data_IF_034932151357
#
_entry.id   IF_034932151357
#
_cell.length_a   1.000
_cell.length_b   1.000
_cell.length_c   1.000
_cell.angle_alpha   90.00
_cell.angle_beta   90.00
_cell.angle_gamma   90.00
#
_symmetry.space_group_name_H-M   'P 1'
#
loop_
_entity.id
_entity.type
_entity.pdbx_description
1 polymer ?
#
# COMPACT_ATOMS: atom_id res chain seq x y z
N UNK A 1 3.76 16.33 4.86
CA UNK A 1 2.53 16.90 5.19
C UNK A 1 1.87 17.92 3.82
N UNK A 2 1.91 19.09 3.82
CA UNK A 2 1.74 19.84 3.03
C UNK A 2 1.54 19.24 1.83
N UNK A 3 2.81 19.18 1.22
CA UNK A 3 3.10 18.84 0.01
C UNK A 3 2.34 17.18 -0.25
N UNK A 4 1.81 16.70 0.30
CA UNK A 4 1.16 15.40 0.61
C UNK A 4 -0.11 15.41 0.16
N UNK A 5 -0.51 16.66 1.12
CA UNK A 5 -2.38 17.32 0.55
C UNK A 5 -2.56 17.85 -0.50
N UNK A 6 -1.29 18.31 -1.18
CA UNK A 6 -1.43 19.20 -2.40
C UNK A 6 -1.49 18.26 -3.54
N UNK A 7 -0.44 17.14 -3.34
CA UNK A 7 -0.54 15.93 -4.45
C UNK A 7 -2.14 15.32 -4.37
N UNK A 8 -2.73 14.91 -2.93
CA UNK A 8 -3.98 14.38 -2.90
C UNK A 8 -4.98 15.33 -3.72
N UNK A 9 -4.99 16.48 -3.58
CA UNK A 9 -5.80 17.50 -4.06
C UNK A 9 -5.88 17.57 -5.25
N UNK A 10 -4.76 17.44 -6.27
CA UNK A 10 -4.71 17.56 -7.62
C UNK A 10 -4.93 16.34 -8.20
N UNK A 11 -4.65 14.94 -7.80
CA UNK A 11 -4.66 13.89 -7.86
C UNK A 11 -6.36 13.71 -8.09
N UNK A 12 -6.94 13.84 -6.63
CA UNK A 12 -8.40 13.72 -6.59
C UNK A 12 -9.08 14.37 -7.96
N UNK A 13 -8.92 15.70 -8.05
CA UNK A 13 -9.72 16.69 -8.89
C UNK A 13 -8.95 15.92 -10.18
N UNK A 14 -8.59 15.48 -10.62
CA UNK A 14 -7.80 15.34 -12.34
C UNK A 14 -9.02 13.72 -12.26
N UNK A 15 -8.89 12.99 -11.15
CA UNK A 15 -9.90 11.85 -11.30
C UNK A 15 -11.33 12.26 -11.16
N UNK A 16 -11.75 13.37 -10.79
CA UNK A 16 -13.00 13.77 -10.59
C UNK A 16 -13.35 14.24 -11.83
N UNK A 17 -12.25 14.99 -12.53
CA UNK A 17 -12.97 15.37 -13.88
C UNK A 17 -12.82 14.56 -15.12
N UNK A 18 -12.25 13.25 -14.81
CA UNK A 18 -12.00 12.18 -15.34
C UNK A 18 -13.50 11.22 -15.74
N UNK A 19 -14.37 11.18 -14.37
CA UNK A 19 -15.23 10.18 -13.94
C UNK A 19 -16.71 11.43 -13.96
N UNK A 20 -16.53 12.84 -14.32
CA UNK A 20 -17.35 13.61 -14.67
C UNK A 20 -18.10 14.15 -13.41
N UNK A 21 -17.35 13.52 -12.31
CA UNK A 21 -18.12 14.30 -10.62
C UNK A 21 -17.23 13.72 -9.99
N UNK A 22 -17.66 13.64 -8.58
CA UNK A 22 -17.13 13.39 -7.43
C UNK A 22 -17.95 11.22 -7.21
N UNK A 23 -16.42 10.55 -7.64
CA UNK A 23 -16.82 9.06 -7.47
C UNK A 23 -16.71 8.42 -6.12
N UNK A 24 -16.52 9.17 -4.91
CA UNK A 24 -16.06 8.80 -3.40
C UNK A 24 -17.27 9.30 -2.84
N UNK A 25 -17.21 8.31 -1.42
CA UNK A 25 -18.25 8.52 -0.94
C UNK A 25 -17.58 8.86 0.46
N UNK A 26 -18.08 9.30 1.35
CA UNK A 26 -18.02 9.33 2.86
C UNK A 26 -19.34 9.59 4.43
N UNK A 27 -20.01 9.75 3.67
CA UNK A 27 -21.28 9.67 4.20
C UNK A 27 -21.40 9.47 5.64
N UNK A 28 -21.73 7.80 4.95
CA UNK A 28 -21.46 6.70 6.49
C UNK A 28 -20.57 6.00 6.83
N UNK A 29 -19.09 7.37 6.36
CA UNK A 29 -17.48 6.28 6.98
C UNK A 29 -17.40 6.51 8.34
N UNK A 30 -17.41 5.86 9.34
CA UNK A 30 -16.89 6.25 11.01
C UNK A 30 -15.24 6.13 10.79
N UNK A 31 -14.64 7.05 10.69
CA UNK A 31 -13.10 7.18 10.81
C UNK A 31 -13.00 6.11 11.72
N UNK A 32 -13.14 6.16 12.93
CA UNK A 32 -12.46 5.50 14.18
C UNK A 32 -12.83 4.10 13.91
N UNK A 33 -13.53 3.29 13.12
CA UNK A 33 -13.64 2.05 13.26
C UNK A 33 -12.84 2.02 11.65
N UNK A 34 -12.37 2.41 10.74
CA UNK A 34 -11.01 2.15 10.37
C UNK A 34 -9.56 1.71 10.55
N UNK A 35 -9.23 1.92 11.81
CA UNK A 35 -8.03 1.77 12.42
C UNK A 35 -8.36 0.60 12.92
N UNK A 36 -7.39 -0.25 13.28
CA UNK A 36 -7.38 -1.20 14.46
C UNK A 36 -6.96 -0.66 15.56
N UNK A 37 -7.31 -1.56 16.47
CA UNK A 37 -6.70 -0.95 18.01
C UNK A 37 -5.42 -1.39 18.31
N UNK A 38 -4.51 -2.24 17.15
CA UNK A 38 -2.88 -2.40 17.85
C UNK A 38 -2.13 -1.02 16.91
N UNK A 39 -2.55 -0.46 15.46
CA UNK A 39 -2.31 0.60 15.07
C UNK A 39 -2.74 1.73 15.81
N UNK A 40 -3.63 2.01 16.36
CA UNK A 40 -4.08 3.06 17.44
C UNK A 40 -3.44 3.32 18.39
N UNK A 41 -3.09 1.90 18.87
CA UNK A 41 -2.45 1.90 20.26
C UNK A 41 -0.53 2.41 19.45
N UNK A 42 0.14 2.03 19.01
CA UNK A 42 1.01 2.15 17.88
C UNK A 42 1.17 3.38 17.43
N UNK A 43 0.36 4.17 16.69
CA UNK A 43 0.20 5.50 16.62
C UNK A 43 0.22 6.61 18.19
N UNK A 44 -0.69 6.13 18.79
CA UNK A 44 -0.74 7.29 20.14
C UNK A 44 1.07 6.88 21.14
N UNK A 45 1.21 5.24 21.01
CA UNK A 45 2.39 5.15 21.00
C UNK A 45 3.85 6.81 20.63
N UNK A 46 3.60 6.58 19.46
CA UNK A 46 4.63 7.11 18.76
C UNK A 46 4.13 9.05 19.43
N UNK A 47 3.00 9.37 19.44
CA UNK A 47 2.69 10.59 20.46
C UNK A 47 2.94 10.46 21.88
N UNK A 48 3.94 10.22 22.26
CA UNK A 48 4.27 10.04 23.50
C UNK A 48 3.33 9.32 24.83
N UNK A 49 2.27 8.60 23.88
CA UNK A 49 1.35 7.65 24.71
C UNK A 49 -0.08 8.79 24.96
N UNK A 50 -0.19 9.76 23.95
CA UNK A 50 -1.18 10.59 24.16
C UNK A 50 -2.50 9.69 23.30
N UNK A 51 -3.66 10.39 23.36
CA UNK A 51 -5.01 9.74 22.38
C UNK A 51 -5.06 10.85 21.43
N UNK A 52 -4.45 11.54 20.70
CA UNK A 52 -4.54 12.35 20.52
C UNK A 52 -5.24 11.71 18.15
N UNK A 53 -4.36 10.51 18.32
CA UNK A 53 -4.99 9.78 17.06
C UNK A 53 -6.67 9.26 16.91
N UNK A 54 -6.56 8.99 18.29
CA UNK A 54 -8.25 8.45 18.79
C UNK A 54 -8.92 9.49 18.67
N UNK A 55 -8.70 10.66 19.41
CA UNK A 55 -9.59 11.78 19.43
C UNK A 55 -9.85 12.68 18.22
N UNK A 56 -9.27 12.74 17.41
CA UNK A 56 -9.11 13.07 15.85
C UNK A 56 -10.04 12.43 14.85
N UNK A 57 -9.70 10.93 14.90
CA UNK A 57 -11.00 10.09 14.67
C UNK A 57 -11.85 10.19 14.92
N UNK A 58 -12.61 10.26 16.14
CA UNK A 58 -13.69 10.68 17.02
C UNK A 58 -14.10 11.95 16.45
N UNK A 59 -13.54 13.22 16.45
CA UNK A 59 -13.93 14.05 15.83
C UNK A 59 -14.45 14.09 14.38
N UNK A 60 -13.29 13.39 13.43
CA UNK A 60 -13.74 13.29 11.63
C UNK A 60 -14.95 12.37 11.85
N UNK A 61 -15.21 11.42 12.63
CA UNK A 61 -16.77 10.17 12.40
C UNK A 61 -18.07 11.81 12.51
N UNK A 62 -17.60 12.52 13.92
CA UNK A 62 -18.68 13.37 14.11
C UNK A 62 -19.39 14.67 13.40
N UNK A 63 -17.96 15.84 13.41
CA UNK A 63 -17.99 16.83 12.38
C UNK A 63 -16.74 16.47 11.13
N UNK A 64 -16.12 15.75 11.21
CA UNK A 64 -15.91 15.77 9.50
C UNK A 64 -16.57 15.97 8.31
N UNK A 65 -16.07 16.74 7.38
CA UNK A 65 -17.19 16.92 5.84
C UNK A 65 -17.74 15.83 5.44
N UNK A 66 -18.97 15.84 5.49
CA UNK A 66 -19.36 14.88 4.64
C UNK A 66 -19.94 14.58 3.14
N UNK A 67 -19.34 13.99 2.32
CA UNK A 67 -19.21 14.48 0.58
C UNK A 67 -19.85 13.00 0.25
N UNK A 68 -20.89 12.93 -0.22
CA UNK A 68 -21.86 12.45 -1.30
C UNK A 68 -21.11 11.90 -2.34
N UNK A 69 -21.12 10.85 -2.83
CA UNK A 69 -20.83 10.35 -4.48
C UNK A 69 -21.71 11.05 -5.84
N UNK A 70 -21.71 10.86 -6.75
CA UNK A 70 -22.26 11.37 -7.51
C UNK A 70 -22.85 10.26 -8.15
N UNK A 71 -23.68 9.85 -8.15
CA UNK A 71 -23.92 8.18 -9.03
C UNK A 71 -23.31 7.53 -10.08
N UNK A 72 -23.47 8.72 -11.02
CA UNK A 72 -23.08 8.32 -12.47
C UNK A 72 -21.33 8.18 -12.42
N UNK A 73 -20.73 9.24 -11.67
CA UNK A 73 -19.02 9.41 -11.77
C UNK A 73 -18.78 7.97 -10.81
N UNK A 74 -19.61 7.13 -9.33
CA UNK A 74 -19.34 6.53 -9.38
C UNK A 74 -19.54 5.34 -9.90
N UNK A 75 -20.50 4.68 -10.56
CA UNK A 75 -20.46 3.90 -11.57
C UNK A 75 -19.75 3.83 -12.59
N UNK A 76 -18.97 4.92 -12.95
CA UNK A 76 -17.68 4.92 -14.33
C UNK A 76 -16.50 4.72 -13.61
N UNK A 77 -16.77 4.76 -12.61
CA UNK A 77 -15.43 4.75 -11.43
C UNK A 77 -15.27 3.20 -11.68
N UNK A 78 -16.11 2.34 -10.85
CA UNK A 78 -16.29 1.39 -10.66
C UNK A 78 -16.08 0.08 -12.00
N UNK A 79 -16.83 0.87 -13.05
CA UNK A 79 -16.53 0.30 -14.64
C UNK A 79 -15.35 0.14 -14.89
N UNK A 80 -14.27 1.40 -14.60
CA UNK A 80 -13.16 1.63 -15.11
C UNK A 80 -12.05 1.58 -14.64
N UNK A 81 -12.06 1.22 -13.19
CA UNK A 81 -10.70 1.42 -12.29
C UNK A 81 -11.40 0.76 -11.08
N UNK A 82 -12.08 -0.01 -10.95
CA UNK A 82 -12.12 -1.22 -9.87
C UNK A 82 -11.37 -2.55 -10.52
N UNK A 83 -10.51 -2.94 -9.80
CA UNK A 83 -9.38 -4.11 -9.98
C UNK A 83 -10.42 -5.32 -10.25
N UNK A 84 -10.30 -5.96 -11.16
CA UNK A 84 -11.40 -7.16 -11.21
C UNK A 84 -10.97 -8.18 -10.74
N UNK A 85 -9.47 -8.15 -10.20
CA UNK A 85 -8.47 -9.91 -10.44
C UNK A 85 -8.42 -10.35 -11.16
N UNK A 86 -8.72 -10.03 -12.38
CA UNK A 86 -8.61 -10.91 -14.00
C UNK A 86 -6.84 -10.32 -13.87
N UNK A 87 -6.02 -11.42 -13.59
CA UNK A 87 -4.61 -11.03 -14.35
C UNK A 87 -4.49 -12.43 -15.36
N UNK A 88 -4.50 -12.03 -16.43
CA UNK A 88 -4.65 -12.81 -17.78
C UNK A 88 -3.03 -13.23 -18.03
N UNK A 89 -2.35 -12.50 -18.22
CA UNK A 89 -0.44 -12.57 -18.14
C UNK A 89 0.10 -12.42 -16.83
N UNK A 90 1.27 -13.10 -17.00
CA UNK A 90 2.35 -13.11 -16.20
C UNK A 90 2.84 -12.02 -15.68
N UNK A 91 2.56 -11.56 -14.38
CA UNK A 91 2.54 -10.23 -13.87
C UNK A 91 3.45 -9.91 -13.00
N UNK A 92 4.50 -9.46 -12.46
CA UNK A 92 5.20 -9.15 -11.09
C UNK A 92 5.08 -7.72 -10.75
N UNK A 93 3.95 -7.72 -9.37
CA UNK A 93 3.67 -6.50 -8.33
C UNK A 93 5.28 -6.17 -7.61
N UNK A 94 5.30 -4.94 -7.44
CA UNK A 94 6.33 -4.55 -6.27
C UNK A 94 5.81 -4.02 -5.15
N UNK A 95 5.50 -4.21 -4.00
CA UNK A 95 4.67 -3.27 -2.95
C UNK A 95 5.55 -3.27 -1.52
N UNK A 96 5.83 -2.10 -1.21
CA UNK A 96 6.13 -2.01 0.43
C UNK A 96 5.45 -2.04 1.22
N UNK A 97 5.79 -2.84 2.24
CA UNK A 97 4.61 -3.14 3.47
C UNK A 97 4.58 -1.89 4.21
N UNK A 98 5.50 -0.74 4.22
CA UNK A 98 5.15 0.74 5.03
C UNK A 98 5.45 1.69 4.17
N UNK A 99 4.46 1.54 2.90
CA UNK A 99 4.76 2.21 1.81
C UNK A 99 3.36 3.32 2.18
N UNK A 100 2.86 4.65 3.12
CA UNK A 100 2.34 5.31 3.03
C UNK A 100 1.33 6.30 2.06
N UNK A 101 1.47 6.29 1.14
CA UNK A 101 0.89 6.25 -0.49
C UNK A 101 -0.02 5.19 -1.07
N UNK A 102 0.87 4.02 -1.42
CA UNK A 102 0.65 2.70 -1.79
C UNK A 102 0.59 1.90 -0.87
N UNK A 103 -0.74 1.75 0.34
CA UNK A 103 -0.71 1.10 1.28
C UNK A 103 -0.58 -0.60 0.56
N UNK A 104 0.15 -1.45 1.28
CA UNK A 104 0.56 -2.88 1.14
C UNK A 104 -1.03 -3.33 0.77
N UNK A 105 -2.23 -2.85 1.26
CA UNK A 105 -3.45 -3.83 1.56
C UNK A 105 -4.18 -3.70 -0.14
N UNK A 106 -3.69 -2.62 -0.60
CA UNK A 106 -4.48 -2.63 -1.86
C UNK A 106 -3.75 -3.93 -3.02
N UNK A 107 -2.51 -4.25 -2.69
CA UNK A 107 -1.82 -5.25 -3.16
C UNK A 107 -2.72 -6.78 -2.91
N UNK A 108 -2.70 -6.64 -1.89
CA UNK A 108 -3.52 -7.92 -0.70
C UNK A 108 -5.51 -7.84 -1.42
N UNK A 109 -5.59 -6.58 -1.65
CA UNK A 109 -7.06 -7.22 -2.38
C UNK A 109 -7.02 -6.97 -4.00
N UNK A 110 -5.88 -7.23 -4.89
CA UNK A 110 -5.39 -7.72 -5.86
C UNK A 110 -5.80 -9.16 -6.09
N UNK A 111 -4.76 -9.79 -4.90
CA UNK A 111 -4.28 -11.04 -4.69
C UNK A 111 -5.99 -11.92 -3.90
N UNK A 112 -6.51 -11.22 -3.36
CA UNK A 112 -8.25 -11.95 -2.39
C UNK A 112 -9.09 -11.98 -3.77
N UNK A 113 -8.76 -11.17 -4.85
CA UNK A 113 -9.57 -11.22 -5.82
C UNK A 113 -9.09 -12.12 -7.26
N UNK A 114 -8.08 -12.24 -7.26
CA UNK A 114 -7.28 -13.02 -8.36
C UNK A 114 -8.02 -13.85 -8.85
N UNK A 115 -8.07 -14.23 -9.75
CA UNK A 115 -8.71 -15.56 -10.93
C UNK A 115 -7.86 -16.20 -10.98
N UNK A 116 -6.71 -15.83 -11.14
CA UNK A 116 -5.40 -16.45 -11.85
C UNK A 116 -4.40 -16.53 -11.29
N UNK A 117 -4.34 -17.23 -10.01
CA UNK A 117 -2.75 -16.90 -9.30
C UNK A 117 -1.41 -17.19 -9.54
N UNK A 118 -1.71 -17.79 -10.43
CA UNK A 118 -0.26 -18.35 -11.49
C UNK A 118 0.29 -17.62 -11.92
N UNK A 119 -0.61 -16.39 -12.37
CA UNK A 119 0.24 -15.19 -13.43
C UNK A 119 0.24 -14.09 -12.38
N UNK A 120 0.11 -14.23 -11.09
CA UNK A 120 0.68 -13.27 -9.89
C UNK A 120 2.13 -13.49 -9.26
N UNK A 121 3.10 -12.83 -8.98
CA UNK A 121 4.04 -12.50 -8.00
C UNK A 121 4.06 -11.47 -7.56
N UNK A 122 4.12 -11.05 -6.57
CA UNK A 122 4.25 -10.29 -5.91
C UNK A 122 5.91 -9.95 -4.78
N UNK A 123 6.66 -9.22 -5.40
CA UNK A 123 7.67 -8.57 -4.45
C UNK A 123 7.27 -7.76 -3.37
N UNK A 124 7.50 -8.52 -2.30
CA UNK A 124 7.18 -7.89 -0.88
C UNK A 124 8.58 -7.11 -0.40
N UNK A 125 8.33 -5.94 -0.17
CA UNK A 125 9.47 -5.22 0.65
C UNK A 125 9.37 -5.02 2.00
N UNK A 126 10.06 -5.75 2.64
CA UNK A 126 9.86 -5.69 4.31
C UNK A 126 10.59 -4.30 4.61
N UNK A 127 9.69 -3.82 5.79
CA UNK A 127 10.26 -2.90 6.54
C UNK A 127 11.66 -3.43 7.52
N UNK A 128 12.57 -2.59 7.23
CA UNK A 128 13.47 -3.04 8.93
C UNK A 128 12.79 -3.37 10.15
N UNK A 129 13.14 -3.73 11.13
CA UNK A 129 13.07 -4.20 12.35
C UNK A 129 13.57 -2.83 12.81
N UNK A 130 13.93 -1.76 12.55
CA UNK A 130 14.67 -0.75 13.18
C UNK A 130 13.55 0.28 13.42
N UNK A 131 12.68 0.31 13.15
CA UNK A 131 11.48 1.42 13.39
C UNK A 131 10.24 0.64 14.55
N UNK A 132 10.54 -0.03 15.27
CA UNK A 132 9.55 -0.25 16.53
C UNK A 132 9.79 0.77 17.87
N UNK A 133 10.54 1.77 17.61
CA UNK A 133 10.91 2.81 18.51
C UNK A 133 10.09 4.25 18.06
N UNK A 134 9.74 5.20 18.81
CA UNK A 134 9.73 6.71 18.41
C UNK A 134 9.80 7.03 19.77
N UNK A 135 10.77 8.50 18.93
CA UNK A 135 11.00 9.42 19.53
C UNK A 135 10.28 10.73 19.42
N UNK A 136 9.10 10.92 20.05
CA UNK A 136 8.00 11.82 19.33
C UNK A 136 7.48 11.25 18.20
N UNK A 137 7.35 12.01 17.27
CA UNK A 137 6.80 11.62 15.76
C UNK A 137 8.00 10.98 14.49
N UNK A 138 8.84 11.22 15.40
CA UNK A 138 10.43 10.78 14.73
C UNK A 138 10.53 9.44 15.06
N UNK A 139 10.74 8.04 13.87
CA UNK A 139 10.99 6.73 14.40
C UNK A 139 12.53 6.76 14.34
N UNK A 140 12.85 6.15 16.24
CA UNK A 140 14.13 5.65 16.44
C UNK A 140 14.87 4.88 15.60
N UNK A 141 16.12 4.54 14.41
CA UNK A 141 16.64 3.64 13.86
C UNK A 141 18.02 3.04 15.10
N UNK A 142 17.57 1.82 15.00
CA UNK A 142 18.17 1.28 15.84
C UNK A 142 19.62 0.94 15.11
N UNK A 143 20.34 1.58 14.30
CA UNK A 143 21.51 1.47 12.96
C UNK A 143 21.10 2.58 12.34
N UNK A 144 22.55 3.71 12.65
CA UNK A 144 22.97 4.57 12.04
C UNK A 144 22.49 4.80 10.53
N UNK A 145 23.24 3.55 9.98
CA UNK A 145 22.95 3.47 8.73
C UNK A 145 21.57 2.84 7.81
N UNK A 146 20.14 2.62 8.72
CA UNK A 146 19.25 2.62 8.27
C UNK A 146 18.30 4.07 8.55
N UNK A 147 18.54 5.09 8.16
CA UNK A 147 18.12 6.75 8.27
C UNK A 147 16.94 6.15 7.42
N UNK A 148 15.61 6.14 7.65
CA UNK A 148 14.18 6.17 7.08
C UNK A 148 14.03 5.98 5.92
N UNK A 149 15.04 5.13 5.30
CA UNK A 149 14.59 4.33 4.03
C UNK A 149 13.88 2.59 4.51
N UNK A 150 12.47 2.55 4.17
CA UNK A 150 11.53 1.33 4.47
C UNK A 150 10.71 1.65 4.73
N UNK A 151 10.13 3.19 5.29
CA UNK A 151 9.10 3.71 5.31
C UNK A 151 8.46 4.61 4.49
N UNK A 152 9.02 5.00 3.34
CA UNK A 152 8.92 5.91 1.80
C UNK A 152 8.33 5.93 1.13
N UNK A 153 7.28 6.19 0.23
CA UNK A 153 6.92 5.61 -1.18
C UNK A 153 7.84 5.57 -2.05
N UNK A 154 7.59 4.16 -2.49
CA UNK A 154 8.37 3.16 -3.54
C UNK A 154 9.62 3.18 -3.31
N UNK A 155 10.24 2.92 -1.88
CA UNK A 155 11.43 2.58 -1.85
C UNK A 155 12.59 1.44 -2.02
N UNK A 156 12.54 1.58 -3.59
CA UNK A 156 13.05 0.11 -4.16
C UNK A 156 14.50 0.66 -5.22
N UNK A 157 15.18 0.01 -4.56
CA UNK A 157 17.00 -0.28 -5.17
C UNK A 157 16.78 -0.07 -6.92
N UNK A 158 17.55 0.59 -7.62
CA UNK A 158 17.45 -0.09 -8.89
C UNK A 158 17.90 -0.98 -9.37
N UNK A 159 18.55 -1.70 -8.84
CA UNK A 159 18.71 -3.22 -8.96
C UNK A 159 17.72 -4.62 -9.11
N UNK A 160 16.72 -3.97 -7.46
CA UNK A 160 15.55 -4.36 -7.60
C UNK A 160 14.45 -3.99 -8.63
N UNK A 161 14.20 -2.85 -9.19
CA UNK A 161 13.68 -2.76 -10.34
C UNK A 161 14.04 -3.39 -11.51
N UNK A 162 15.28 -3.61 -11.25
CA UNK A 162 15.63 -4.33 -12.96
C UNK A 162 15.72 -5.39 -13.00
N UNK A 163 15.66 -6.58 -11.81
CA UNK A 163 15.55 -7.65 -11.58
C UNK A 163 13.90 -7.96 -11.64
N UNK A 164 12.82 -7.21 -10.95
CA UNK A 164 11.78 -7.26 -11.51
C UNK A 164 11.09 -7.28 -12.53
N UNK A 165 11.99 -6.45 -13.85
CA UNK A 165 11.63 -6.21 -15.02
C UNK A 165 12.54 -7.50 -15.66
N UNK A 166 13.41 -8.04 -14.74
CA UNK A 166 14.03 -9.30 -16.03
C UNK A 166 13.05 -9.98 -15.94
N UNK A 167 12.48 -10.40 -14.42
CA UNK A 167 11.81 -11.45 -13.87
C UNK A 167 10.25 -11.31 -15.10
N UNK A 168 9.63 -10.32 -15.16
CA UNK A 168 8.83 -9.92 -15.95
C UNK A 168 9.73 -10.86 -17.44
N UNK A 169 10.07 -9.77 -17.80
CA UNK A 169 10.75 -10.15 -19.44
C UNK A 169 10.63 -11.95 -19.59
N UNK A 170 11.22 -12.62 -18.67
CA UNK A 170 11.48 -13.90 -18.61
C UNK A 170 9.94 -14.38 -18.97
N UNK A 171 9.31 -13.88 -18.23
CA UNK A 171 8.31 -14.46 -18.00
C UNK A 171 7.35 -14.31 -19.36
N UNK A 172 7.21 -12.96 -20.28
CA UNK A 172 6.86 -12.72 -21.02
C UNK A 172 7.21 -13.89 -22.16
N UNK A 173 8.75 -14.30 -22.22
CA UNK A 173 9.11 -15.04 -22.87
C UNK A 173 8.40 -16.46 -22.67
N UNK A 174 8.17 -16.71 -21.89
CA UNK A 174 7.87 -18.41 -21.14
C UNK A 174 6.68 -18.61 -21.21
N UNK A 175 5.71 -17.60 -21.00
CA UNK A 175 4.66 -17.84 -20.59
C UNK A 175 3.99 -17.90 -19.41
N UNK A 176 5.50 -17.92 -18.27
CA UNK A 176 5.24 -18.49 -16.86
C UNK A 176 6.21 -17.67 -16.14
N UNK A 177 5.84 -17.44 -14.85
CA UNK A 177 6.94 -16.87 -14.01
C UNK A 177 7.44 -18.05 -13.17
N UNK A 178 8.57 -17.64 -12.98
CA UNK A 178 9.63 -18.41 -12.16
C UNK A 178 8.98 -18.69 -10.49
N UNK A 179 9.29 -19.87 -10.34
CA UNK A 179 8.98 -20.38 -9.05
C UNK A 179 9.15 -19.47 -7.42
N UNK A 180 8.65 -19.58 -7.13
CA UNK A 180 8.91 -18.47 -5.62
C UNK A 180 10.27 -18.95 -4.88
N UNK A 181 10.55 -19.98 -4.97
CA UNK A 181 12.39 -20.36 -4.63
C UNK A 181 13.00 -20.05 -5.28
N UNK A 182 12.90 -19.88 -6.89
CA UNK A 182 13.90 -19.17 -7.77
C UNK A 182 13.85 -17.92 -7.73
N UNK A 183 12.68 -16.74 -7.48
CA UNK A 183 12.95 -15.25 -7.28
C UNK A 183 13.52 -15.22 -5.58
N UNK A 184 13.10 -15.84 -4.85
CA UNK A 184 14.02 -15.39 -3.41
C UNK A 184 15.65 -15.77 -3.58
N UNK A 185 15.45 -17.03 -4.39
CA UNK A 185 17.37 -16.91 -4.64
C UNK A 185 17.45 -15.41 -5.90
N UNK A 186 16.96 -15.34 -6.70
CA UNK A 186 17.40 -13.46 -7.38
C UNK A 186 17.62 -12.86 -6.41
N UNK A 187 15.79 -12.34 -5.49
CA UNK A 187 15.83 -11.17 -4.93
C UNK A 187 17.20 -11.32 -3.90
N UNK A 188 17.39 -12.29 -3.56
CA UNK A 188 17.90 -12.17 -2.18
C UNK A 188 20.04 -11.90 -2.69
N UNK A 189 19.83 -11.33 -4.02
CA UNK A 189 21.20 -11.37 -4.26
C UNK A 189 21.31 -9.35 -4.58
N UNK A 190 20.08 -8.79 -4.31
CA UNK A 190 19.97 -7.21 -4.91
C UNK A 190 19.35 -6.46 -3.41
N UNK A 191 18.65 -7.60 -2.44
CA UNK A 191 18.55 -7.11 -1.03
C UNK A 191 20.03 -6.62 -0.45
N UNK A 192 19.60 -5.32 0.21
CA UNK A 192 19.93 -4.39 1.19
C UNK A 192 19.96 -4.32 2.64
N UNK A 193 20.55 -3.65 3.37
CA UNK A 193 20.16 -3.42 4.50
C UNK A 193 18.84 -3.01 4.91
N UNK A 194 18.28 -2.10 3.96
CA UNK A 194 16.82 -1.05 4.09
C UNK A 194 15.82 -1.92 3.19
N UNK A 195 16.11 -2.33 2.33
CA UNK A 195 15.10 -2.67 1.10
C UNK A 195 15.45 -4.20 1.23
N UNK A 196 14.26 -5.27 2.03
CA UNK A 196 14.38 -6.59 1.67
C UNK A 196 13.11 -7.50 0.99
N UNK A 197 13.25 -7.76 0.02
CA UNK A 197 12.19 -8.13 -1.14
C UNK A 197 12.01 -9.44 -0.78
N UNK A 198 11.39 -9.96 -0.45
CA UNK A 198 10.93 -11.64 -0.41
C UNK A 198 9.44 -11.97 -0.98
N UNK A 199 9.22 -13.19 -1.29
CA UNK A 199 8.12 -13.66 -2.29
C UNK A 199 7.81 -14.72 -0.96
N UNK A 200 6.46 -14.61 -0.73
CA UNK A 200 5.89 -15.82 0.37
C UNK A 200 4.66 -16.14 -0.28
N UNK A 201 4.23 -17.08 -0.97
CA UNK A 201 2.74 -17.43 -1.34
C UNK A 201 1.96 -17.48 -0.29
N UNK A 202 2.44 -17.71 1.26
CA UNK A 202 1.47 -17.79 2.64
C UNK A 202 1.50 -16.40 3.02
N UNK A 203 2.27 -15.53 2.59
CA UNK A 203 2.19 -13.78 3.24
C UNK A 203 0.52 -13.11 2.56
N UNK A 204 0.17 -12.67 4.34
CA UNK A 204 -0.91 -11.68 3.59
C UNK A 204 -0.82 -10.53 4.54
N UNK A 205 -0.63 -9.24 3.40
CA UNK A 205 -0.63 -8.21 4.15
C UNK A 205 -2.55 -7.58 4.74
N UNK A 206 -2.28 -6.55 5.30
CA UNK A 206 -3.43 -6.16 6.34
C UNK A 206 -4.63 -5.76 4.90
N UNK A 207 -5.72 -6.38 4.40
CA UNK A 207 -6.30 -5.94 3.30
C UNK A 207 -7.18 -4.26 3.76
N UNK A 208 -6.76 -3.63 3.10
CA UNK A 208 -7.52 -2.64 2.78
C UNK A 208 -9.00 -2.34 3.69
N UNK A 209 -9.84 -1.99 4.17
CA UNK A 209 -11.32 -1.75 4.67
C UNK A 209 -11.60 -0.90 3.34
N UNK A 210 -12.56 -1.71 2.46
CA UNK A 210 -13.48 -0.61 1.56
C UNK A 210 -14.38 -0.64 2.29
N UNK A 211 -15.45 0.22 2.88
CA UNK A 211 -16.79 0.10 2.82
C UNK A 211 -17.32 -0.09 1.48
N UNK A 212 -17.97 -1.48 1.61
CA UNK A 212 -18.52 -2.02 0.14
C UNK A 212 -20.04 -1.51 0.11
#
# INVERSE_FOLDING_TARGET
GVQGALLAIVGTYGEEMKMGGRFYDNTATNWAAQVSQDDLDAYNAGLSGTSAITGMLGYLTVAGQRVAADPIAKARFASQYVQTGQINVPTVAMTALADPVTPAGNTQWLIDRGTNPKNLVVLWNRTPETYTEFNGLSPVSKSPAAATNGTNHCNFTLDQWMLAAKIANSAAKTGKLPTSKTINGLVAKVNTYNTTLFVDPDFAATPLKYNQ
#
